data_IF_696245224513
#
_entry.id   IF_696245224513
#
_cell.length_a   1.000
_cell.length_b   1.000
_cell.length_c   1.000
_cell.angle_alpha   90.00
_cell.angle_beta   90.00
_cell.angle_gamma   90.00
#
_symmetry.space_group_name_H-M   'P 1'
#
loop_
_entity.id
_entity.type
_entity.pdbx_description
1 polymer ?
#
# COMPACT_ATOMS: atom_id res chain seq x y z
N UNK A 1 87.90 0.93 -3.19
CA UNK A 1 86.82 0.22 -1.67
C UNK A 1 85.52 1.21 -1.34
N UNK A 2 84.84 0.15 -2.31
CA UNK A 2 83.83 -0.20 -1.57
C UNK A 2 82.66 0.32 -0.01
N UNK A 3 81.66 1.13 -1.01
CA UNK A 3 80.10 0.91 -0.33
C UNK A 3 79.69 0.54 0.80
N UNK A 4 79.44 1.41 1.63
CA UNK A 4 78.44 1.38 2.32
C UNK A 4 77.26 2.59 2.15
N UNK A 5 75.93 2.02 2.04
CA UNK A 5 74.85 1.60 2.40
C UNK A 5 73.51 2.31 2.74
N UNK A 6 72.77 2.08 1.07
CA UNK A 6 71.49 2.54 0.91
C UNK A 6 70.59 1.71 2.20
N UNK A 7 70.41 2.33 3.39
CA UNK A 7 69.04 1.55 4.09
C UNK A 7 68.21 3.16 4.70
N UNK A 8 66.94 2.58 5.48
CA UNK A 8 66.46 3.68 6.03
C UNK A 8 65.37 4.62 5.20
N UNK A 9 64.52 4.07 3.97
CA UNK A 9 63.36 4.74 3.77
C UNK A 9 62.76 3.71 3.35
N UNK A 10 62.03 2.85 4.34
CA UNK A 10 61.13 1.91 4.13
C UNK A 10 60.33 1.93 5.84
N UNK A 11 59.80 2.95 6.47
CA UNK A 11 59.41 3.06 7.94
C UNK A 11 58.12 4.08 7.73
N UNK A 12 57.28 4.62 6.50
CA UNK A 12 56.75 5.40 6.74
C UNK A 12 55.26 4.94 5.51
N UNK A 13 55.51 3.35 4.92
CA UNK A 13 54.36 3.11 4.40
C UNK A 13 53.74 1.77 4.39
N UNK A 14 53.72 1.01 6.15
CA UNK A 14 52.91 0.52 6.43
C UNK A 14 51.74 0.35 7.56
N UNK A 15 50.80 1.89 6.89
CA UNK A 15 49.96 2.38 7.34
C UNK A 15 48.64 2.15 6.20
N UNK A 16 49.40 1.07 5.16
CA UNK A 16 48.08 0.51 4.36
C UNK A 16 47.14 -0.23 5.04
N UNK A 17 45.97 0.29 4.90
CA UNK A 17 44.62 -0.57 4.60
C UNK A 17 44.29 -1.66 5.42
N UNK A 18 44.33 -1.86 6.48
CA UNK A 18 43.46 -2.79 7.17
C UNK A 18 41.90 -1.84 7.14
N UNK A 19 41.86 -1.24 5.99
CA UNK A 19 40.33 -0.93 5.63
C UNK A 19 39.73 -2.30 5.20
N UNK A 20 39.39 -3.14 6.73
CA UNK A 20 38.26 -4.13 6.72
C UNK A 20 37.01 -3.71 5.61
N UNK A 21 36.73 -3.85 4.61
CA UNK A 21 35.92 -3.94 3.92
C UNK A 21 34.78 -4.37 5.46
N UNK A 22 34.24 -3.93 5.89
CA UNK A 22 32.78 -4.38 6.98
C UNK A 22 32.29 -4.92 5.83
N UNK A 23 32.46 -6.09 6.03
CA UNK A 23 31.31 -7.05 5.09
C UNK A 23 30.33 -6.37 5.28
N UNK A 24 29.64 -5.67 4.33
CA UNK A 24 28.58 -5.11 4.21
C UNK A 24 27.29 -6.05 4.77
N UNK A 25 26.92 -6.18 5.55
CA UNK A 25 25.94 -7.10 6.08
C UNK A 25 24.95 -7.68 5.28
N UNK A 26 25.32 -8.52 4.39
CA UNK A 26 24.47 -9.69 3.80
C UNK A 26 23.53 -10.15 4.20
N UNK A 27 22.66 -9.59 4.10
CA UNK A 27 21.34 -10.24 3.88
C UNK A 27 20.70 -11.42 4.47
N UNK A 28 20.93 -11.54 5.98
CA UNK A 28 20.37 -12.61 6.35
C UNK A 28 18.51 -12.31 6.10
N UNK A 29 17.92 -12.74 5.02
CA UNK A 29 16.93 -12.91 4.42
C UNK A 29 16.01 -14.18 4.25
N UNK A 30 15.06 -14.73 5.12
CA UNK A 30 14.31 -14.16 5.74
C UNK A 30 14.80 -14.04 7.20
N UNK A 31 14.34 -13.21 7.90
CA UNK A 31 14.40 -13.03 9.48
C UNK A 31 13.63 -13.44 10.10
N UNK A 32 13.72 -14.64 10.38
CA UNK A 32 12.58 -15.59 10.35
C UNK A 32 12.09 -15.35 11.87
N UNK A 33 12.62 -14.84 13.03
CA UNK A 33 12.06 -14.10 14.18
C UNK A 33 11.54 -13.29 13.99
N UNK A 34 11.49 -11.87 12.98
CA UNK A 34 10.89 -10.96 13.10
C UNK A 34 9.15 -11.01 12.03
N UNK A 35 9.05 -13.04 11.97
CA UNK A 35 7.82 -13.11 10.90
C UNK A 35 8.36 -12.92 9.40
N UNK A 36 9.67 -12.87 8.57
CA UNK A 36 9.87 -12.85 7.56
C UNK A 36 9.55 -13.79 7.06
N UNK A 37 9.47 -14.30 5.46
CA UNK A 37 9.38 -15.32 4.69
C UNK A 37 9.80 -14.76 3.45
N UNK A 38 10.58 -16.12 2.17
CA UNK A 38 10.80 -15.71 0.96
C UNK A 38 10.49 -15.36 0.51
N UNK A 39 9.11 -15.04 0.60
CA UNK A 39 8.31 -13.88 -0.50
C UNK A 39 8.27 -13.00 -0.40
N UNK A 40 8.34 -12.13 1.10
CA UNK A 40 8.86 -10.63 1.18
C UNK A 40 10.12 -10.15 1.36
N UNK A 41 11.03 -11.40 1.51
CA UNK A 41 12.13 -11.04 1.96
C UNK A 41 12.78 -10.09 1.11
N UNK A 42 12.69 -9.88 -0.78
CA UNK A 42 13.46 -8.93 -1.39
C UNK A 42 12.97 -7.69 -0.64
N UNK A 43 12.03 -7.36 -0.62
CA UNK A 43 11.05 -6.08 -0.04
C UNK A 43 11.88 -5.43 1.47
N UNK A 44 11.51 -6.60 2.41
CA UNK A 44 12.40 -6.26 3.13
C UNK A 44 13.84 -6.05 3.75
N UNK A 45 14.69 -7.22 2.63
CA UNK A 45 16.18 -6.35 2.74
C UNK A 45 16.01 -4.93 2.28
N UNK A 46 15.32 -4.47 1.08
CA UNK A 46 15.71 -3.22 0.56
C UNK A 46 14.95 -2.48 1.39
N UNK A 47 14.00 -2.61 2.31
CA UNK A 47 13.66 -1.18 3.07
C UNK A 47 14.66 -0.96 4.76
N UNK A 48 15.24 -2.40 4.80
CA UNK A 48 16.33 -2.64 6.23
C UNK A 48 17.62 -1.77 5.68
N UNK A 49 17.91 -1.78 4.38
CA UNK A 49 19.05 -0.99 3.78
C UNK A 49 19.02 -0.07 3.70
N UNK A 50 17.97 0.77 3.62
CA UNK A 50 17.34 2.06 3.91
C UNK A 50 17.86 3.07 5.10
N UNK A 51 17.55 1.86 6.30
CA UNK A 51 17.39 2.44 7.78
C UNK A 51 19.10 2.85 8.19
N UNK A 52 20.20 2.72 7.64
CA UNK A 52 21.32 3.25 8.07
C UNK A 52 21.36 4.94 7.59
N UNK A 53 20.59 4.64 6.05
CA UNK A 53 20.63 6.23 5.32
C UNK A 53 19.66 6.90 6.70
N UNK A 54 18.71 6.41 7.02
CA UNK A 54 17.57 7.60 7.83
C UNK A 54 18.13 7.81 8.60
N UNK A 55 18.47 7.05 9.78
CA UNK A 55 19.31 6.88 11.04
C UNK A 55 20.73 8.07 10.59
N UNK A 56 21.17 7.99 9.67
CA UNK A 56 22.78 8.91 9.39
C UNK A 56 22.26 10.19 8.61
N UNK A 57 20.82 10.27 9.08
CA UNK A 57 20.64 11.19 8.20
C UNK A 57 19.19 12.41 8.29
N UNK A 58 19.60 13.17 10.01
CA UNK A 58 18.19 13.57 10.26
C UNK A 58 17.83 14.87 9.38
N UNK A 59 17.95 15.49 8.98
CA UNK A 59 17.42 16.52 7.67
C UNK A 59 16.73 15.01 6.76
N UNK A 60 15.59 15.77 6.70
CA UNK A 60 14.33 14.88 5.78
C UNK A 60 14.64 14.72 4.30
N UNK A 61 15.02 16.12 3.59
CA UNK A 61 15.35 16.24 2.37
C UNK A 61 16.64 15.71 2.14
N UNK A 62 17.80 15.65 2.95
CA UNK A 62 19.42 15.08 2.46
C UNK A 62 19.09 13.82 2.21
N UNK A 63 18.05 13.42 3.67
CA UNK A 63 17.79 11.33 3.60
C UNK A 63 16.67 11.14 2.31
N UNK A 64 15.99 11.67 1.66
CA UNK A 64 14.96 11.79 0.75
C UNK A 64 15.93 11.92 -0.46
N UNK A 65 17.19 12.50 -0.89
CA UNK A 65 17.78 12.70 -1.87
C UNK A 65 19.02 11.05 -1.87
N UNK A 66 19.06 11.08 -0.31
CA UNK A 66 20.27 9.79 -0.48
C UNK A 66 19.34 8.52 -0.22
N UNK A 67 17.70 8.18 -0.07
CA UNK A 67 16.85 7.09 -0.46
C UNK A 67 16.43 6.98 -1.39
N UNK A 68 16.78 7.89 -2.22
CA UNK A 68 16.32 7.73 -3.90
C UNK A 68 17.28 7.53 -4.66
N UNK A 69 18.63 7.77 -4.61
CA UNK A 69 19.97 7.11 -5.10
C UNK A 69 19.71 5.84 -4.64
N UNK A 70 19.82 5.13 -3.18
CA UNK A 70 19.71 4.05 -2.61
C UNK A 70 18.97 2.68 -3.77
N UNK A 71 17.63 3.45 -3.32
CA UNK A 71 16.63 2.51 -4.43
C UNK A 71 17.03 2.51 -5.67
N UNK A 72 17.32 3.47 -6.56
CA UNK A 72 17.77 3.42 -7.99
C UNK A 72 18.90 2.33 -8.34
N UNK A 73 19.62 2.60 -6.89
CA UNK A 73 20.97 1.38 -6.89
C UNK A 73 20.22 -0.10 -6.87
N UNK A 74 19.86 -0.33 -5.61
CA UNK A 74 19.45 -1.59 -5.18
C UNK A 74 18.30 -2.65 -5.60
N UNK A 75 17.33 -1.33 -6.37
CA UNK A 75 15.97 -1.97 -7.18
C UNK A 75 15.49 -1.05 -8.50
N UNK A 76 16.39 -1.06 -9.21
CA UNK A 76 16.18 0.07 -10.45
C UNK A 76 15.11 -0.43 -10.94
N UNK A 77 14.76 -1.94 -11.57
CA UNK A 77 13.58 -1.82 -11.56
C UNK A 77 12.06 -1.67 -11.37
N UNK A 78 12.26 -1.82 -9.62
CA UNK A 78 11.25 -1.36 -8.86
C UNK A 78 10.62 0.46 -8.84
N UNK A 79 11.92 1.10 -9.17
CA UNK A 79 11.86 2.51 -9.62
C UNK A 79 11.65 2.95 -11.19
N UNK A 80 12.14 2.18 -11.88
CA UNK A 80 11.26 2.04 -13.63
C UNK A 80 10.02 1.92 -13.37
N UNK A 81 9.81 0.91 -13.18
CA UNK A 81 8.34 0.59 -12.94
C UNK A 81 7.30 1.50 -12.26
N UNK A 82 7.38 1.98 -10.95
CA UNK A 82 7.04 3.02 -10.32
C UNK A 82 7.01 4.14 -10.73
N UNK A 83 7.69 4.49 -11.87
CA UNK A 83 7.89 5.54 -12.73
C UNK A 83 6.44 5.58 -14.04
N UNK A 84 7.03 4.61 -14.96
CA UNK A 84 6.29 4.08 -15.27
C UNK A 84 4.90 4.42 -14.95
N UNK A 85 4.18 3.44 -13.89
CA UNK A 85 2.79 3.83 -13.89
C UNK A 85 2.20 4.84 -13.49
N UNK A 86 3.02 5.78 -12.62
CA UNK A 86 2.72 6.88 -12.62
C UNK A 86 2.60 8.13 -13.48
N UNK A 87 3.22 7.62 -14.61
CA UNK A 87 3.15 8.09 -16.27
C UNK A 87 1.85 7.25 -16.68
N UNK A 88 1.88 6.12 -16.47
CA UNK A 88 0.91 5.68 -17.38
C UNK A 88 -0.89 5.82 -16.78
N UNK A 89 -0.66 6.09 -15.55
CA UNK A 89 -1.89 6.13 -14.60
C UNK A 89 -2.98 7.36 -14.84
N UNK A 90 -2.73 7.86 -15.87
CA UNK A 90 -3.63 9.32 -15.55
C UNK A 90 -4.97 9.75 -14.64
N UNK A 91 -6.00 9.75 -15.14
CA UNK A 91 -7.10 10.00 -14.63
C UNK A 91 -7.59 8.67 -13.60
N UNK A 92 -6.80 7.27 -13.34
CA UNK A 92 -6.94 6.26 -12.39
C UNK A 92 -6.77 7.16 -10.98
N UNK A 93 -5.32 8.00 -11.20
CA UNK A 93 -4.85 8.82 -10.22
C UNK A 93 -6.11 9.48 -9.27
N UNK A 94 -6.73 9.73 -9.85
CA UNK A 94 -8.17 10.16 -9.50
C UNK A 94 -9.57 9.59 -8.74
N UNK A 95 -9.09 8.13 -8.23
CA UNK A 95 -9.74 7.41 -8.26
C UNK A 95 -9.47 6.26 -6.97
N UNK A 96 -8.42 7.20 -6.71
CA UNK A 96 -7.61 7.46 -4.93
C UNK A 96 -7.85 8.19 -4.05
N UNK A 97 -8.25 8.28 -2.48
CA UNK A 97 -8.42 8.98 -1.79
C UNK A 97 -6.80 9.14 -1.13
N UNK A 98 -7.06 9.60 0.42
CA UNK A 98 -6.02 10.16 1.28
C UNK A 98 -5.65 9.54 2.34
N UNK A 99 -4.41 8.88 2.88
CA UNK A 99 -4.19 7.77 3.73
C UNK A 99 -3.21 8.41 4.76
N UNK A 100 -3.45 8.09 6.21
CA UNK A 100 -2.66 8.47 6.98
C UNK A 100 -1.32 7.58 7.39
N UNK A 101 -0.29 7.60 6.78
CA UNK A 101 1.06 6.88 7.07
C UNK A 101 1.65 6.92 8.75
N UNK A 102 0.43 5.97 8.97
CA UNK A 102 0.74 5.94 10.69
C UNK A 102 -0.11 4.68 11.04
N UNK A 103 -0.07 3.49 11.70
CA UNK A 103 -1.04 2.73 12.10
C UNK A 103 -1.13 2.72 13.70
N UNK A 104 -2.37 2.45 13.78
CA UNK A 104 -2.80 3.08 15.26
C UNK A 104 -2.75 1.85 15.85
N UNK A 105 -3.14 0.18 15.26
CA UNK A 105 -2.93 -0.61 16.17
C UNK A 105 -1.11 -0.71 16.27
N UNK A 106 -0.08 -0.52 15.69
CA UNK A 106 0.94 -0.66 16.04
C UNK A 106 1.46 0.02 16.81
N UNK A 107 0.93 1.42 16.44
CA UNK A 107 1.64 2.64 17.10
C UNK A 107 2.85 3.10 16.61
N UNK A 108 2.64 2.76 15.27
CA UNK A 108 3.75 3.15 14.72
C UNK A 108 3.67 4.25 12.92
N UNK A 109 4.70 4.67 12.74
CA UNK A 109 4.74 5.08 11.12
C UNK A 109 4.80 4.13 10.21
N UNK A 110 3.65 4.15 8.79
CA UNK A 110 4.00 3.05 8.58
C UNK A 110 5.20 2.92 7.34
N UNK A 111 5.30 3.88 6.72
CA UNK A 111 6.30 3.87 5.77
C UNK A 111 7.63 5.17 6.68
N UNK A 112 8.50 5.17 6.41
CA UNK A 112 9.69 6.14 6.45
C UNK A 112 9.58 7.59 6.09
N UNK A 113 9.04 8.75 6.28
CA UNK A 113 9.07 10.00 5.38
C UNK A 113 10.08 10.07 4.25
N UNK A 114 11.19 9.82 4.28
CA UNK A 114 12.22 10.05 3.32
C UNK A 114 11.77 8.95 2.12
N UNK A 115 11.08 7.80 2.42
CA UNK A 115 10.79 6.71 1.65
C UNK A 115 9.63 6.84 0.70
N UNK A 116 8.58 7.09 1.72
CA UNK A 116 7.61 7.91 0.78
C UNK A 116 7.46 9.10 0.01
N UNK A 117 8.48 9.52 0.52
CA UNK A 117 8.55 10.78 -0.55
C UNK A 117 8.98 10.64 -1.71
N UNK A 118 10.09 10.08 -1.44
CA UNK A 118 10.35 9.29 -3.23
C UNK A 118 9.15 8.51 -3.64
N UNK A 119 8.92 7.52 -3.15
CA UNK A 119 7.85 7.16 -3.52
C UNK A 119 6.54 7.48 -4.53
N UNK A 120 6.59 8.24 -3.82
CA UNK A 120 4.98 9.87 -4.35
C UNK A 120 6.08 10.53 -5.30
N UNK A 121 6.89 10.98 -5.31
CA UNK A 121 7.68 11.95 -6.51
C UNK A 121 7.99 11.00 -7.87
N UNK A 122 8.75 9.78 -7.65
CA UNK A 122 8.28 9.28 -8.89
C UNK A 122 7.51 8.83 -9.30
N UNK A 123 6.09 8.75 -8.59
CA UNK A 123 4.75 8.39 -9.08
C UNK A 123 4.48 9.65 -9.54
N UNK A 124 4.68 11.15 -9.28
CA UNK A 124 4.00 12.36 -9.61
C UNK A 124 2.64 12.30 -9.55
N UNK A 125 2.43 12.31 -8.08
CA UNK A 125 1.50 12.63 -7.37
C UNK A 125 1.92 13.67 -6.44
N UNK A 126 0.66 13.66 -5.43
CA UNK A 126 0.75 15.08 -4.60
C UNK A 126 1.68 14.78 -3.52
N UNK A 127 2.44 16.35 -3.01
CA UNK A 127 3.11 15.71 -2.03
C UNK A 127 2.60 15.73 -0.73
N UNK A 128 2.73 14.77 -0.25
CA UNK A 128 2.86 14.36 1.40
C UNK A 128 2.30 15.75 2.20
N UNK A 129 1.15 15.92 3.13
CA UNK A 129 1.05 16.85 3.61
C UNK A 129 1.14 16.09 5.36
N UNK A 130 2.03 16.20 6.14
CA UNK A 130 2.22 15.60 7.58
C UNK A 130 2.40 14.10 7.54
N UNK A 131 1.11 13.87 8.03
CA UNK A 131 1.22 11.89 7.70
C UNK A 131 0.33 11.47 6.51
N UNK A 132 -0.41 12.86 5.42
CA UNK A 132 -1.13 12.50 5.12
C UNK A 132 -0.76 12.48 3.52
N UNK A 133 -0.80 11.40 2.64
CA UNK A 133 -0.33 10.54 1.99
C UNK A 133 -1.31 10.47 0.64
N UNK A 134 -0.36 10.10 -0.26
CA UNK A 134 -1.70 9.63 -1.87
C UNK A 134 -2.05 7.83 -0.73
N UNK A 135 -3.42 7.42 -1.04
CA UNK A 135 -3.87 6.39 -0.45
C UNK A 135 -3.27 5.08 -1.58
N UNK A 136 -3.52 5.49 -2.62
CA UNK A 136 -2.71 4.88 -3.60
C UNK A 136 -1.78 3.99 -4.05
N UNK A 137 -0.90 5.05 -4.06
CA UNK A 137 0.64 4.55 -3.79
C UNK A 137 1.62 4.50 -2.88
N UNK A 138 0.81 4.83 -1.63
CA UNK A 138 1.14 4.37 -0.30
C UNK A 138 0.85 2.86 0.37
N UNK A 139 -0.82 2.53 -0.43
CA UNK A 139 -0.72 1.28 0.05
C UNK A 139 -0.43 0.13 -0.36
N UNK A 140 0.10 0.43 -2.15
CA UNK A 140 0.39 -0.42 -2.66
C UNK A 140 1.65 -0.57 -3.09
N UNK A 141 2.44 0.26 -3.69
CA UNK A 141 4.14 0.34 -3.50
C UNK A 141 5.03 0.85 -2.50
N UNK A 142 4.19 1.86 -1.44
CA UNK A 142 4.80 2.00 -0.33
C UNK A 142 5.22 1.18 1.01
N UNK A 143 4.01 0.28 0.78
CA UNK A 143 3.85 -0.92 1.52
C UNK A 143 4.53 -2.01 1.27
N UNK A 144 5.11 -2.41 0.42
CA UNK A 144 6.80 -3.49 0.07
C UNK A 144 7.42 -2.43 0.89
N UNK A 145 7.71 -1.44 0.92
CA UNK A 145 8.91 -0.70 1.68
C UNK A 145 8.82 -0.49 3.33
N UNK A 146 7.65 -0.96 3.66
CA UNK A 146 7.26 -1.24 5.12
C UNK A 146 8.07 -2.26 5.94
N UNK A 147 8.76 -1.82 7.21
CA UNK A 147 9.25 -3.09 8.33
C UNK A 147 8.92 -2.69 9.28
N UNK A 148 7.25 -1.51 9.32
CA UNK A 148 6.16 -2.10 10.90
C UNK A 148 5.45 -3.56 11.04
N UNK A 149 6.02 -4.18 11.64
CA UNK A 149 5.27 -5.54 12.05
C UNK A 149 3.70 -4.76 12.67
N UNK A 150 2.61 -5.08 12.54
CA UNK A 150 1.40 -5.35 13.01
C UNK A 150 0.68 -6.15 13.35
N UNK A 151 -0.26 -6.57 14.62
CA UNK A 151 -0.52 -7.48 15.20
C UNK A 151 -1.25 -8.62 14.13
N UNK A 152 -1.59 -7.96 12.42
CA UNK A 152 -2.00 -9.10 11.62
C UNK A 152 -0.60 -9.45 10.45
N UNK A 153 0.30 -9.30 10.74
CA UNK A 153 1.76 -9.40 10.32
C UNK A 153 2.28 -7.40 9.22
N UNK A 154 3.18 -8.06 8.72
CA UNK A 154 3.49 -6.96 7.71
C UNK A 154 2.34 -6.80 6.49
N UNK A 155 2.35 -5.13 6.42
CA UNK A 155 1.44 -4.60 5.45
C UNK A 155 2.01 -5.20 3.81
N UNK A 156 3.11 -5.30 3.27
CA UNK A 156 3.90 -5.68 2.57
C UNK A 156 3.39 -6.91 2.32
N UNK A 157 2.90 -8.10 3.06
CA UNK A 157 2.28 -9.81 3.06
C UNK A 157 1.01 -9.47 2.06
N UNK A 158 0.06 -8.40 2.02
CA UNK A 158 -1.10 -7.68 1.00
C UNK A 158 -0.86 -8.19 -0.65
N UNK A 159 0.74 -8.10 -0.53
CA UNK A 159 1.06 -8.01 -2.31
C UNK A 159 1.80 -9.25 -2.88
N UNK A 160 2.70 -9.46 -1.90
CA UNK A 160 3.60 -10.32 -2.04
C UNK A 160 2.94 -12.00 -1.90
N UNK A 161 1.96 -11.99 -1.30
CA UNK A 161 0.89 -13.62 -1.36
C UNK A 161 0.02 -13.55 -2.41
N UNK A 162 0.21 -14.63 -3.28
CA UNK A 162 -0.59 -14.96 -3.86
C UNK A 162 -2.30 -15.26 -3.70
N UNK A 163 -2.85 -14.56 -2.40
CA UNK A 163 -3.95 -14.85 -1.56
C UNK A 163 -5.24 -14.35 -2.49
N UNK A 164 -5.19 -13.32 -3.27
CA UNK A 164 -5.73 -12.69 -4.37
C UNK A 164 -6.52 -13.19 -5.39
N UNK A 165 -4.99 -13.88 -6.16
CA UNK A 165 -5.08 -14.38 -7.19
C UNK A 165 -5.67 -15.98 -7.10
N UNK A 166 -5.15 -16.73 -5.79
CA UNK A 166 -5.50 -17.59 -5.52
C UNK A 166 -7.22 -17.74 -5.19
N UNK A 167 -7.69 -16.86 -4.47
CA UNK A 167 -9.23 -16.87 -3.90
C UNK A 167 -10.11 -16.75 -5.02
N UNK A 168 -9.57 -15.86 -6.23
CA UNK A 168 -10.22 -15.40 -7.59
C UNK A 168 -10.08 -16.50 -8.42
N UNK A 169 -9.01 -16.92 -8.70
CA UNK A 169 -8.83 -17.69 -9.64
C UNK A 169 -7.88 -16.85 -10.80
N UNK A 170 -7.29 -15.68 -10.43
CA UNK A 170 -6.53 -15.10 -11.02
C UNK A 170 -5.40 -15.48 -11.98
N UNK A 171 -4.65 -15.25 -13.07
CA UNK A 171 -3.45 -15.46 -13.66
C UNK A 171 -2.33 -15.23 -12.24
N UNK A 172 -1.41 -15.86 -11.75
CA UNK A 172 -0.04 -15.94 -10.67
C UNK A 172 0.60 -14.82 -10.74
N UNK A 173 0.45 -13.80 -9.95
CA UNK A 173 1.08 -12.90 -9.65
C UNK A 173 0.56 -11.43 -10.45
N UNK A 174 -0.79 -11.70 -11.06
CA UNK A 174 -1.34 -10.28 -11.72
C UNK A 174 -1.50 -9.44 -10.83
N UNK A 175 -1.41 -9.43 -9.38
CA UNK A 175 -1.25 -8.40 -8.08
C UNK A 175 -0.13 -8.73 -7.31
N UNK A 176 1.08 -8.88 -7.94
CA UNK A 176 2.39 -8.88 -6.87
C UNK A 176 3.02 -7.45 -6.93
N UNK A 177 4.03 -7.28 -6.52
CA UNK A 177 5.08 -6.46 -7.37
C UNK A 177 5.66 -6.48 -8.49
N UNK A 178 5.61 -7.35 -8.95
CA UNK A 178 6.60 -7.86 -10.41
C UNK A 178 5.29 -8.43 -11.30
N UNK A 179 4.41 -7.69 -11.80
CA UNK A 179 3.64 -8.24 -12.40
C UNK A 179 4.09 -8.70 -14.11
N UNK A 180 3.65 -9.57 -14.62
CA UNK A 180 4.24 -9.62 -16.08
C UNK A 180 3.35 -8.65 -16.76
N UNK A 181 2.32 -8.05 -16.47
CA UNK A 181 1.47 -7.19 -17.66
C UNK A 181 0.87 -6.22 -16.71
N UNK A 182 0.77 -5.14 -17.26
CA UNK A 182 0.11 -3.93 -16.58
C UNK A 182 1.22 -3.23 -15.16
N UNK A 183 0.36 -3.13 -14.15
CA UNK A 183 1.10 -2.85 -12.89
C UNK A 183 0.55 -2.97 -11.80
N UNK A 184 0.96 -2.84 -10.26
CA UNK A 184 1.04 -3.69 -9.22
C UNK A 184 -0.46 -2.68 -9.00
N UNK A 185 0.10 -1.39 -8.89
CA UNK A 185 -0.59 0.09 -8.75
C UNK A 185 -1.89 0.14 -9.47
N UNK A 186 -2.03 -0.40 -11.20
CA UNK A 186 -3.14 -0.41 -12.42
C UNK A 186 -3.73 -1.15 -11.56
N UNK A 187 -3.63 -2.59 -11.80
CA UNK A 187 -3.77 -4.16 -11.12
C UNK A 187 -4.65 -4.10 -10.31
N UNK A 188 -4.66 -3.80 -9.37
CA UNK A 188 -5.18 -3.25 -8.07
C UNK A 188 -6.15 -2.10 -7.99
N UNK A 189 -6.13 -0.87 -9.13
CA UNK A 189 -7.11 -0.04 -8.79
C UNK A 189 -7.72 -0.26 -9.96
N UNK A 190 -7.63 -1.54 -11.02
CA UNK A 190 -8.63 -2.00 -11.90
C UNK A 190 -9.83 -3.05 -10.80
N UNK A 191 -8.93 -4.01 -10.34
CA UNK A 191 -10.11 -5.13 -9.62
C UNK A 191 -10.52 -4.60 -8.09
N UNK A 192 -10.04 -3.55 -7.65
CA UNK A 192 -10.58 -2.95 -6.53
C UNK A 192 -11.76 -1.70 -6.82
N UNK A 193 -11.54 -1.14 -8.07
CA UNK A 193 -12.57 -0.28 -8.89
C UNK A 193 -13.81 -1.27 -9.53
N UNK A 194 -13.32 -1.94 -9.63
CA UNK A 194 -14.39 -2.99 -10.46
C UNK A 194 -15.34 -3.54 -9.47
N UNK A 195 -15.28 -3.89 -8.27
CA UNK A 195 -15.67 -3.86 -7.01
C UNK A 195 -16.45 -2.70 -6.71
N UNK A 196 -15.65 -1.54 -6.29
CA UNK A 196 -15.98 -0.37 -5.51
C UNK A 196 -17.22 0.28 -6.43
N UNK A 197 -17.19 0.60 -7.71
CA UNK A 197 -17.89 1.72 -8.10
C UNK A 197 -18.62 0.51 -8.89
N UNK A 198 -19.61 -0.30 -8.75
CA UNK A 198 -20.12 -1.30 -9.24
C UNK A 198 -21.87 -1.04 -9.23
N UNK A 199 -22.31 0.73 -8.44
CA UNK A 199 -23.08 0.58 -8.17
C UNK A 199 -23.81 1.87 -9.34
N UNK A 200 -25.15 2.51 -9.08
CA UNK A 200 -25.91 3.19 -9.91
C UNK A 200 -26.32 4.62 -9.94
N UNK A 201 -25.05 4.63 -8.88
CA UNK A 201 -24.90 6.25 -8.91
C UNK A 201 -24.21 7.24 -10.47
N UNK A 202 -24.72 8.05 -10.66
CA UNK A 202 -23.72 9.19 -11.94
C UNK A 202 -22.31 8.99 -11.48
N UNK A 203 -21.78 9.25 -10.15
CA UNK A 203 -20.46 9.29 -9.92
C UNK A 203 -19.77 8.00 -9.91
N UNK A 204 -20.42 6.77 -9.34
CA UNK A 204 -20.34 5.40 -9.36
C UNK A 204 -19.68 4.89 -10.81
N UNK A 205 -20.81 5.20 -12.03
CA UNK A 205 -20.67 5.13 -13.17
C UNK A 205 -19.46 5.87 -14.08
N UNK A 206 -19.16 7.32 -13.68
CA UNK A 206 -18.11 8.28 -13.99
C UNK A 206 -16.52 7.68 -13.27
N UNK A 207 -16.74 6.98 -12.20
CA UNK A 207 -15.48 6.21 -11.84
C UNK A 207 -15.07 4.90 -12.90
N UNK A 208 -16.73 4.15 -13.06
CA UNK A 208 -15.90 3.13 -13.75
C UNK A 208 -15.72 3.63 -15.22
N UNK A 209 -16.11 4.09 -15.75
CA UNK A 209 -15.35 4.63 -17.06
C UNK A 209 -14.14 4.87 -17.04
N UNK A 210 -13.61 5.38 -15.90
CA UNK A 210 -11.92 5.51 -15.96
C UNK A 210 -11.01 4.42 -15.56
N UNK A 211 -11.95 3.55 -14.88
CA UNK A 211 -11.55 2.23 -14.25
C UNK A 211 -11.02 1.16 -15.51
N UNK A 212 -11.74 1.11 -16.16
CA UNK A 212 -12.29 0.36 -17.21
C UNK A 212 -11.43 0.66 -18.39
N UNK A 213 -10.94 1.91 -18.69
CA UNK A 213 -9.70 2.52 -19.69
C UNK A 213 -8.38 2.44 -19.02
N UNK A 214 -8.28 1.71 -17.79
CA UNK A 214 -6.88 1.87 -17.00
C UNK A 214 -6.34 0.30 -17.29
N UNK A 215 -4.54 0.94 -17.44
CA UNK A 215 -4.19 -0.30 -18.70
C UNK A 215 -3.64 -1.49 -17.65
N UNK A 216 -4.69 -2.23 -17.26
CA UNK A 216 -4.58 -3.45 -16.09
C UNK A 216 -4.42 -4.38 -17.22
N UNK A 217 -3.68 -5.51 -16.48
CA UNK A 217 -3.25 -6.70 -17.31
C UNK A 217 -4.68 -7.44 -17.95
N UNK A 218 -4.24 -7.83 -18.96
CA UNK A 218 -5.73 -8.75 -19.61
C UNK A 218 -6.11 -9.58 -19.00
N UNK A 219 -5.59 -10.77 -18.20
CA UNK A 219 -6.20 -11.43 -17.73
C UNK A 219 -7.25 -11.02 -16.54
N UNK A 220 -7.62 -9.51 -15.66
CA UNK A 220 -7.92 -9.15 -14.89
C UNK A 220 -9.23 -8.67 -16.00
N UNK A 221 -8.80 -7.70 -17.11
CA UNK A 221 -9.79 -7.18 -18.31
C UNK A 221 -10.76 -8.77 -18.64
N UNK A 222 -10.14 -9.60 -18.64
CA UNK A 222 -11.29 -10.74 -18.78
C UNK A 222 -11.97 -11.49 -17.46
N UNK A 223 -11.50 -10.91 -16.55
CA UNK A 223 -12.24 -11.36 -15.60
C UNK A 223 -13.52 -11.47 -15.95
N UNK A 224 -14.24 -12.35 -14.85
CA UNK A 224 -16.12 -12.03 -14.94
C UNK A 224 -16.67 -11.48 -14.01
N UNK A 225 -16.41 -10.52 -13.61
CA UNK A 225 -16.79 -8.99 -12.35
C UNK A 225 -18.40 -9.36 -12.15
N UNK A 226 -19.65 -10.05 -13.12
CA UNK A 226 -20.86 -10.12 -12.74
C UNK A 226 -21.01 -11.20 -11.81
N UNK A 227 -20.05 -12.59 -11.91
CA UNK A 227 -20.25 -13.79 -10.96
C UNK A 227 -19.72 -13.28 -9.60
N UNK A 228 -19.41 -12.25 -9.56
CA UNK A 228 -18.59 -11.51 -8.07
C UNK A 228 -19.73 -10.99 -6.97
N UNK A 229 -20.48 -12.13 -5.88
CA UNK A 229 -21.26 -11.22 -4.85
C UNK A 229 -20.94 -10.64 -4.12
N UNK A 230 -21.36 -10.02 -3.15
CA UNK A 230 -20.69 -9.96 -1.96
C UNK A 230 -21.48 -9.04 -0.85
N UNK A 231 -20.72 -8.73 -0.27
CA UNK A 231 -22.02 -6.94 0.92
C UNK A 231 -21.12 -5.99 0.96
N UNK A 232 -21.66 -5.30 0.92
CA UNK A 232 -21.16 -4.28 1.55
C UNK A 232 -22.14 -3.36 2.81
N UNK A 233 -20.89 -2.67 3.47
CA UNK A 233 -21.30 -2.09 4.93
C UNK A 233 -21.23 -0.16 4.37
N UNK A 234 -22.57 0.16 4.43
CA UNK A 234 -22.39 1.73 4.34
C UNK A 234 -22.58 2.33 5.80
N UNK A 235 -21.45 3.41 5.99
CA UNK A 235 -21.65 4.38 6.71
C UNK A 235 -21.66 5.68 6.26
N UNK A 236 -22.94 6.13 6.35
CA UNK A 236 -23.05 7.62 5.83
C UNK A 236 -23.03 9.01 7.21
N UNK A 237 -22.35 9.86 7.57
CA UNK A 237 -22.29 11.12 8.03
C UNK A 237 -22.42 12.40 7.08
N UNK A 238 -23.42 13.51 7.49
CA UNK A 238 -23.84 14.71 7.53
C UNK A 238 -22.79 15.95 8.00
N UNK A 239 -21.84 16.73 7.21
CA UNK A 239 -20.97 16.86 8.02
C UNK A 239 -21.81 18.77 8.20
N UNK A 240 -21.19 19.60 8.76
CA UNK A 240 -21.10 21.08 8.66
C UNK A 240 -21.65 21.52 7.19
N UNK A 241 -22.79 22.22 7.21
CA UNK A 241 -22.80 22.71 5.76
C UNK A 241 -23.67 21.57 4.96
N UNK A 242 -24.11 20.75 5.04
CA UNK A 242 -25.15 19.68 4.26
C UNK A 242 -23.92 18.55 3.16
N UNK A 243 -22.64 18.51 3.75
CA UNK A 243 -21.51 18.13 2.81
C UNK A 243 -22.03 16.51 3.70
N UNK A 244 -22.34 15.35 2.93
CA UNK A 244 -22.56 14.51 2.90
C UNK A 244 -21.40 13.36 2.19
N UNK A 245 -20.50 12.67 3.67
CA UNK A 245 -19.87 11.66 3.19
C UNK A 245 -20.00 9.79 3.58
N UNK A 246 -19.95 9.67 2.25
CA UNK A 246 -20.85 7.86 2.62
C UNK A 246 -19.16 7.09 2.53
N UNK A 247 -18.69 6.37 3.63
CA UNK A 247 -17.63 5.44 3.29
C UNK A 247 -18.53 3.77 3.41
N UNK A 248 -17.87 3.61 2.28
CA UNK A 248 -18.08 1.85 1.75
C UNK A 248 -17.05 0.70 2.21
N UNK A 249 -17.43 0.00 2.97
CA UNK A 249 -16.72 -1.31 3.22
C UNK A 249 -16.98 -2.54 2.23
N UNK A 250 -16.84 -3.07 0.62
CA UNK A 250 -17.20 -4.03 0.64
C UNK A 250 -16.42 -5.43 1.32
N UNK A 251 -16.99 -6.32 0.84
CA UNK A 251 -16.58 -7.49 1.68
C UNK A 251 -17.19 -8.82 0.30
N UNK A 252 -16.18 -9.29 -0.64
CA UNK A 252 -16.45 -10.33 -1.60
C UNK A 252 -15.38 -11.47 -1.06
N UNK A 253 -16.57 -12.80 -1.02
CA UNK A 253 -16.26 -14.13 -1.15
C UNK A 253 -15.16 -14.63 -2.27
N UNK A 254 -14.27 -14.97 -1.44
CA UNK A 254 -13.13 -15.64 -2.68
C UNK A 254 -13.85 -16.90 -3.17
N UNK A 255 -13.70 -16.87 -4.76
CA UNK A 255 -14.88 -17.61 -5.35
C UNK A 255 -14.13 -19.04 -5.36
N UNK A 256 -12.73 -19.25 -5.32
CA UNK A 256 -12.23 -20.56 -5.82
C UNK A 256 -11.03 -21.45 -4.88
N UNK A 257 -10.82 -20.65 -4.11
CA UNK A 257 -9.49 -21.14 -3.14
C UNK A 257 -10.10 -20.25 -1.72
N UNK A 258 -9.65 -20.97 -0.77
CA UNK A 258 -9.70 -20.27 0.57
C UNK A 258 -8.96 -20.87 2.16
N UNK A 259 -8.94 -20.64 3.14
CA UNK A 259 -8.29 -21.01 4.37
C UNK A 259 -6.40 -21.30 4.18
N UNK A 260 -5.98 -22.59 4.43
CA UNK A 260 -5.07 -22.46 3.70
C UNK A 260 -4.07 -22.32 2.63
N UNK A 261 -4.63 -22.40 1.41
CA UNK A 261 -4.23 -22.02 0.38
C UNK A 261 -4.04 -20.55 -0.08
N UNK A 262 -5.01 -19.55 0.63
CA UNK A 262 -4.92 -18.38 0.71
C UNK A 262 -4.50 -17.59 2.27
N UNK A 263 -3.68 -18.18 2.78
CA UNK A 263 -2.73 -18.21 3.99
C UNK A 263 -4.07 -18.03 5.09
N UNK A 264 -4.99 -18.50 5.30
CA UNK A 264 -5.87 -18.57 6.51
C UNK A 264 -7.44 -17.13 5.79
N UNK A 265 -7.08 -16.40 4.29
CA UNK A 265 -8.12 -15.54 4.24
C UNK A 265 -8.95 -16.31 3.31
N UNK A 266 -10.45 -15.35 3.40
CA UNK A 266 -11.61 -16.15 2.94
C UNK A 266 -12.33 -15.07 2.08
N UNK A 267 -12.33 -14.22 2.29
CA UNK A 267 -12.79 -12.56 1.14
C UNK A 267 -11.79 -11.82 1.04
N UNK A 268 -11.85 -10.59 0.02
CA UNK A 268 -11.24 -9.54 -0.32
C UNK A 268 -12.77 -8.02 0.89
N UNK A 269 -11.60 -7.49 0.89
CA UNK A 269 -12.23 -6.20 1.84
C UNK A 269 -11.76 -5.19 0.84
N UNK A 270 -12.74 -4.57 0.41
CA UNK A 270 -12.54 -3.15 -0.69
C UNK A 270 -12.66 -2.10 -0.18
N UNK A 271 -12.52 -1.02 0.41
CA UNK A 271 -12.73 0.44 1.20
C UNK A 271 -12.56 1.45 0.22
N UNK A 272 -13.25 2.07 -0.02
CA UNK A 272 -13.86 3.34 -0.81
C UNK A 272 -14.80 4.19 -0.24
N UNK A 273 -14.79 5.69 -0.99
CA UNK A 273 -15.14 6.88 -0.46
C UNK A 273 -15.70 7.89 -1.40
N UNK A 274 -17.47 7.79 -0.71
CA UNK A 274 -17.82 9.15 -1.58
C UNK A 274 -18.38 9.77 -1.07
N UNK A 275 -17.73 11.13 -1.67
CA UNK A 275 -18.29 12.65 -0.89
C UNK A 275 -18.84 13.88 -1.80
N UNK A 276 -19.88 14.20 -1.08
CA UNK A 276 -20.46 14.78 -1.90
C UNK A 276 -19.78 15.97 -2.48
N UNK A 277 -18.78 16.63 -1.51
CA UNK A 277 -17.66 17.76 -2.53
C UNK A 277 -17.01 17.59 -3.64
N UNK A 278 -16.45 15.73 -3.63
CA UNK A 278 -15.44 15.46 -4.70
C UNK A 278 -17.17 14.93 -5.74
N UNK A 279 -15.95 14.61 -7.06
CA UNK A 279 -17.07 15.03 -8.29
C UNK A 279 -16.80 13.17 -8.40
N UNK A 280 -16.04 12.66 -8.13
CA UNK A 280 -15.71 10.68 -8.13
C UNK A 280 -15.61 10.35 -6.64
N UNK A 281 -16.15 9.00 -6.46
CA UNK A 281 -15.85 8.35 -5.66
C UNK A 281 -14.51 7.65 -5.62
N UNK A 282 -13.84 7.38 -4.48
CA UNK A 282 -12.05 7.21 -4.33
C UNK A 282 -11.55 5.55 -3.36
N UNK A 283 -10.95 5.11 -3.74
CA UNK A 283 -10.70 4.10 -2.90
C UNK A 283 -9.59 4.36 -2.05
N UNK A 284 -9.63 3.73 -1.00
CA UNK A 284 -8.29 3.42 0.25
C UNK A 284 -7.32 2.68 0.05
N UNK A 285 -8.19 1.24 0.04
CA UNK A 285 -7.27 -0.07 0.64
C UNK A 285 -7.84 -1.12 0.07
N UNK A 286 -7.29 -2.14 -0.10
CA UNK A 286 -8.14 -3.14 -0.49
C UNK A 286 -7.31 -4.52 -0.14
N UNK A 287 -7.44 -5.72 0.87
CA UNK A 287 -6.70 -6.42 0.96
C UNK A 287 -7.43 -7.82 1.83
N UNK A 288 -7.02 -9.06 1.55
CA UNK A 288 -7.32 -10.15 1.91
C UNK A 288 -7.80 -10.16 3.66
N UNK A 289 -9.23 -10.83 3.94
CA UNK A 289 -9.80 -10.43 5.19
C UNK A 289 -9.68 -12.34 5.54
N UNK A 290 -9.64 -12.59 7.09
CA UNK A 290 -9.87 -13.76 7.74
C UNK A 290 -11.36 -14.40 7.65
N UNK A 291 -12.16 -14.91 7.67
CA UNK A 291 -12.94 -16.05 8.13
C UNK A 291 -13.86 -14.72 9.23
N UNK A 292 -15.21 -14.55 9.18
CA UNK A 292 -15.57 -14.02 9.97
C UNK A 292 -15.48 -12.29 10.26
N UNK A 293 -14.55 -12.03 9.89
CA UNK A 293 -14.12 -10.38 9.77
C UNK A 293 -15.99 -9.23 8.90
N UNK A 294 -16.09 -9.94 7.94
CA UNK A 294 -17.06 -9.84 7.49
C UNK A 294 -18.60 -9.57 8.66
N UNK A 295 -18.80 -10.93 9.20
CA UNK A 295 -20.21 -10.79 9.50
C UNK A 295 -19.88 -10.00 11.09
N UNK A 296 -18.83 -10.00 11.71
CA UNK A 296 -18.87 -8.85 12.87
C UNK A 296 -19.16 -7.26 12.13
N UNK A 297 -18.44 -7.33 11.32
CA UNK A 297 -18.86 -5.73 10.56
C UNK A 297 -20.20 -5.36 10.26
N UNK A 298 -20.96 -6.36 9.59
CA UNK A 298 -22.07 -6.76 9.75
C UNK A 298 -23.09 -7.11 10.35
N UNK A 299 -22.63 -6.93 11.43
CA UNK A 299 -23.99 -7.61 12.46
C UNK A 299 -24.39 -6.50 12.49
N UNK A 300 -26.26 -7.03 12.08
CA UNK A 300 -27.65 -5.93 12.21
C UNK A 300 -27.94 -5.40 13.78
N UNK A 301 -26.87 -5.45 14.57
CA UNK A 301 -27.19 -5.13 15.82
C UNK A 301 -26.26 -3.18 15.57
N UNK A 302 -25.26 -3.32 14.97
CA UNK A 302 -24.63 -2.18 14.41
C UNK A 302 -24.84 -1.23 13.54
N UNK A 303 -26.68 -1.43 12.53
CA UNK A 303 -27.08 -1.24 12.01
C UNK A 303 -28.14 -0.10 12.14
N UNK A 304 -28.48 1.58 11.73
CA UNK A 304 -29.16 2.10 12.05
C UNK A 304 -28.84 3.41 12.38
N UNK A 305 -29.72 4.45 12.53
CA UNK A 305 -29.12 5.80 12.75
C UNK A 305 -28.51 6.23 14.13
N UNK A 306 -27.81 7.31 13.90
CA UNK A 306 -27.08 7.60 15.39
C UNK A 306 -26.07 6.66 15.92
N UNK A 307 -25.23 5.96 14.57
CA UNK A 307 -24.58 5.22 14.91
C UNK A 307 -23.06 6.05 14.56
N UNK A 308 -21.53 5.69 15.98
CA UNK A 308 -20.30 6.37 15.10
C UNK A 308 -20.17 6.31 14.42
N UNK A 309 -19.83 6.57 13.62
CA UNK A 309 -18.74 7.06 12.14
C UNK A 309 -17.76 7.32 12.16
N UNK A 310 -17.00 6.85 11.85
CA UNK A 310 -15.32 6.66 11.73
C UNK A 310 -14.16 6.28 10.60
N UNK A 311 -13.54 6.88 10.06
CA UNK A 311 -12.85 6.12 8.98
C UNK A 311 -12.28 5.32 9.24
N UNK A 312 -11.39 4.29 8.62
CA UNK A 312 -10.66 3.22 8.90
C UNK A 312 -9.86 2.98 7.98
N UNK A 313 -8.89 1.94 8.10
CA UNK A 313 -7.63 1.63 7.39
C UNK A 313 -7.19 2.35 6.75
N UNK A 314 -6.72 3.33 7.85
CA UNK A 314 -5.86 4.78 7.46
C UNK A 314 -6.68 5.03 6.74
N UNK A 315 -7.87 5.63 5.90
CA UNK A 315 -8.25 5.88 5.22
C UNK A 315 -8.80 7.89 6.25
N UNK A 316 -8.46 8.70 5.64
CA UNK A 316 -8.02 10.39 6.16
C UNK A 316 -8.84 11.09 4.93
N UNK A 317 -10.59 12.11 5.36
CA UNK A 317 -11.16 12.31 4.89
C UNK A 317 -11.41 13.54 5.96
N UNK A 318 -11.06 15.20 5.02
CA UNK A 318 -10.54 16.27 5.96
C UNK A 318 -12.69 16.63 6.43
N UNK A 319 -12.86 16.72 7.56
CA UNK A 319 -14.11 17.41 8.53
C UNK A 319 -14.37 15.79 9.19
N UNK A 320 -14.08 14.22 8.79
CA UNK A 320 -14.58 13.18 9.64
C UNK A 320 -13.61 12.69 10.40
N UNK A 321 -12.33 12.61 9.96
CA UNK A 321 -11.12 11.72 10.34
C UNK A 321 -10.33 12.71 11.67
N UNK A 322 -10.17 13.91 11.12
CA UNK A 322 -9.69 15.20 11.81
C UNK A 322 -11.15 16.26 12.99
N UNK A 323 -11.94 15.44 12.94
CA UNK A 323 -13.39 15.49 13.43
C UNK A 323 -13.14 15.66 15.33
N UNK A 324 -13.08 16.91 16.42
CA UNK A 324 -12.74 17.07 17.54
C UNK A 324 -13.71 15.73 18.42
N UNK A 325 -14.82 16.02 17.67
CA UNK A 325 -15.96 15.26 18.53
C UNK A 325 -16.35 14.33 17.85
N UNK A 326 -16.88 13.14 18.22
CA UNK A 326 -17.48 11.95 17.32
C UNK A 326 -18.66 11.93 16.86
N UNK A 327 -18.43 11.69 15.45
CA UNK A 327 -19.54 11.75 14.96
C UNK A 327 -20.63 11.18 14.14
N UNK A 328 -21.73 11.14 14.28
CA UNK A 328 -22.60 10.25 14.57
C UNK A 328 -23.29 10.47 13.17
N UNK A 329 -24.37 9.33 12.80
CA UNK A 329 -24.56 8.78 11.34
C UNK A 329 -25.25 7.83 11.16
N UNK A 330 -25.60 7.31 9.71
CA UNK A 330 -26.36 6.41 9.41
C UNK A 330 -25.34 4.79 9.29
N UNK A 331 -25.62 3.62 9.70
CA UNK A 331 -24.81 2.40 9.12
C UNK A 331 -26.43 0.95 8.46
N UNK A 332 -25.79 1.09 7.15
CA UNK A 332 -26.65 -0.12 6.69
C UNK A 332 -25.56 -1.04 6.30
N UNK A 333 -26.24 -2.06 5.98
CA UNK A 333 -25.84 -3.47 5.34
C UNK A 333 -26.37 -3.75 3.86
N UNK A 334 -26.14 -4.20 2.89
CA UNK A 334 -26.42 -4.93 1.78
C UNK A 334 -25.83 -5.71 0.73
N UNK A 335 -26.68 -6.21 0.29
CA UNK A 335 -26.40 -7.30 -0.42
C UNK A 335 -25.61 -6.75 -2.14
N UNK A 336 -24.98 -7.40 -3.14
CA UNK A 336 -24.92 -7.31 -4.65
C UNK A 336 -24.02 -8.22 -5.18
#
# INVERSE_FOLDING_TARGET
MRAFGVLVLVLILSLLSTVRAAESPTTVCPIASEGETALDCPWAAIARGAEPILKANADPEIAKAKIAHYLDSVAPDFMKRLSREGKSAGDVKKLWGRSINFDENAKGIIIPEPIIDVVLDRAGVFERKDRIVYAGFEHTYGYLLSILKTPYGYKRLRWVRPDIEKGFGLAAGVISPTPKSGGLYLNVSYFAGRIAFRGSNPADRAAMKIVKKADAARSLRQFDFSKLHGRRLTETVTLEGGRTVEIRTDFVPFTKASGAETGGNSELLVYSIRDSAEKLPYLISAFPIAPGFSDAALDPKGFGEGKPVLTKYNAFVAGVTDAKASLFGTRDGSEF
#
